data_IF_325356638118
#
_entry.id   IF_325356638118
#
_cell.length_a   1.000
_cell.length_b   1.000
_cell.length_c   1.000
_cell.angle_alpha   90.00
_cell.angle_beta   90.00
_cell.angle_gamma   90.00
#
_symmetry.space_group_name_H-M   'P 1'
#
loop_
_entity.id
_entity.type
_entity.pdbx_description
1 polymer ?
#
# COMPACT_ATOMS: atom_id res chain seq x y z
N UNK A 1 21.21 6.41 -16.28
CA UNK A 1 20.25 5.60 -16.37
C UNK A 1 19.13 5.19 -17.57
N UNK A 2 18.69 4.46 -18.03
CA UNK A 2 17.97 4.41 -18.99
C UNK A 2 16.65 4.92 -19.08
N UNK A 3 15.96 5.76 -19.92
CA UNK A 3 14.58 5.92 -19.63
C UNK A 3 13.65 4.46 -19.15
N UNK A 4 13.89 3.51 -19.71
CA UNK A 4 13.42 1.75 -19.08
C UNK A 4 13.36 2.14 -17.91
N UNK A 5 14.67 2.06 -17.36
CA UNK A 5 15.07 1.94 -15.91
C UNK A 5 14.62 2.60 -15.14
N UNK A 6 14.35 4.15 -15.72
CA UNK A 6 13.81 4.66 -14.62
C UNK A 6 12.11 4.51 -14.77
N UNK A 7 11.41 4.27 -15.51
CA UNK A 7 10.10 3.42 -15.59
C UNK A 7 9.89 2.58 -14.57
N UNK A 8 10.87 1.70 -14.88
CA UNK A 8 10.70 0.37 -13.94
C UNK A 8 11.05 1.20 -12.40
N UNK A 9 11.60 1.82 -12.21
CA UNK A 9 12.35 2.39 -10.88
C UNK A 9 10.25 3.12 -10.17
N UNK A 10 10.41 3.79 -11.39
CA UNK A 10 8.38 4.51 -10.85
C UNK A 10 7.72 3.22 -11.18
N UNK A 11 7.32 2.18 -11.32
CA UNK A 11 6.59 1.25 -11.42
C UNK A 11 7.16 0.72 -9.90
N UNK A 12 7.54 0.36 -9.26
CA UNK A 12 8.75 -0.41 -8.21
C UNK A 12 7.79 0.42 -7.28
N UNK A 13 8.07 1.61 -7.32
CA UNK A 13 7.22 2.32 -5.95
C UNK A 13 5.97 2.46 -6.25
N UNK A 14 5.60 2.82 -7.24
CA UNK A 14 3.91 2.63 -7.13
C UNK A 14 3.06 1.47 -6.96
N UNK A 15 3.98 0.36 -7.24
CA UNK A 15 3.42 -0.95 -6.34
C UNK A 15 3.49 -1.22 -4.58
N UNK A 16 3.93 -0.15 -4.51
CA UNK A 16 3.64 -0.81 -3.11
C UNK A 16 2.90 0.47 -2.18
N UNK A 17 2.42 1.69 -3.01
CA UNK A 17 1.31 2.39 -2.36
C UNK A 17 1.43 3.91 -3.32
N UNK A 18 -0.26 4.09 -3.40
CA UNK A 18 -0.49 5.09 -4.52
C UNK A 18 0.33 6.37 -4.22
N UNK A 19 0.82 7.57 -5.35
CA UNK A 19 1.18 8.28 -5.23
C UNK A 19 0.84 9.84 -3.87
N UNK A 20 -0.27 9.68 -3.60
CA UNK A 20 -0.92 10.50 -2.28
C UNK A 20 -0.35 9.94 -0.95
N UNK A 21 0.38 8.44 -0.91
CA UNK A 21 0.87 8.42 0.39
C UNK A 21 2.55 8.18 0.27
N UNK A 22 2.79 9.31 -0.58
CA UNK A 22 4.70 9.73 -0.49
C UNK A 22 4.65 11.03 0.34
N UNK A 23 5.75 11.28 0.17
CA UNK A 23 5.90 12.83 0.58
C UNK A 23 5.82 13.54 -0.48
N UNK A 24 5.76 15.21 -0.28
CA UNK A 24 5.61 16.14 -1.69
C UNK A 24 6.67 16.01 -2.59
N UNK A 25 7.71 16.14 -1.65
CA UNK A 25 9.37 16.08 -2.24
C UNK A 25 9.75 14.54 -3.24
N UNK A 26 9.00 13.33 -2.70
CA UNK A 26 9.03 12.07 -3.45
C UNK A 26 8.49 11.95 -4.30
N UNK A 27 6.98 12.46 -4.33
CA UNK A 27 6.26 12.46 -5.28
C UNK A 27 7.16 13.36 -6.49
N UNK A 28 7.12 14.65 -6.36
CA UNK A 28 8.05 15.61 -7.48
C UNK A 28 9.10 14.72 -7.67
N UNK A 29 10.00 13.98 -7.34
CA UNK A 29 10.94 13.08 -8.22
C UNK A 29 10.53 12.23 -8.65
N UNK A 30 9.62 11.12 -8.35
CA UNK A 30 9.16 10.72 -9.04
C UNK A 30 8.55 10.56 -10.30
N UNK A 31 7.55 12.20 -10.21
CA UNK A 31 7.16 12.96 -11.33
C UNK A 31 8.42 13.14 -11.85
N UNK A 32 8.75 13.96 -11.78
CA UNK A 32 10.47 14.56 -12.80
C UNK A 32 10.86 13.73 -13.46
N UNK A 33 11.14 12.72 -12.60
CA UNK A 33 11.83 11.36 -13.41
C UNK A 33 11.30 11.06 -14.75
N UNK A 34 10.45 10.57 -13.86
CA UNK A 34 9.11 9.83 -15.34
C UNK A 34 9.24 10.63 -16.31
N UNK A 35 9.10 12.06 -16.04
CA UNK A 35 8.98 13.00 -17.35
C UNK A 35 10.05 13.34 -17.78
N UNK A 36 11.70 13.28 -17.09
CA UNK A 36 12.79 13.52 -17.86
C UNK A 36 12.57 12.02 -18.82
N UNK A 37 12.13 10.68 -17.94
CA UNK A 37 12.59 9.73 -19.23
C UNK A 37 11.51 9.63 -20.34
N UNK A 38 10.08 10.34 -20.06
CA UNK A 38 9.43 10.66 -21.32
C UNK A 38 10.37 11.39 -22.48
N UNK A 39 10.45 12.71 -21.96
CA UNK A 39 11.25 13.77 -22.65
C UNK A 39 12.05 13.37 -23.67
N UNK A 40 12.97 12.11 -23.12
CA UNK A 40 14.04 11.20 -23.56
C UNK A 40 13.68 10.42 -24.87
N UNK A 41 12.73 9.74 -24.49
CA UNK A 41 12.05 9.23 -25.06
C UNK A 41 11.48 9.77 -26.29
N UNK A 42 11.21 11.16 -26.22
CA UNK A 42 10.17 11.75 -27.49
C UNK A 42 11.25 12.47 -28.37
N UNK A 43 12.29 13.19 -27.76
CA UNK A 43 13.38 13.43 -28.41
C UNK A 43 14.25 12.31 -29.51
N UNK A 44 14.26 11.09 -28.80
CA UNK A 44 14.47 10.13 -29.42
C UNK A 44 14.27 9.75 -30.77
N UNK A 45 12.85 9.71 -30.89
CA UNK A 45 12.18 9.84 -31.72
C UNK A 45 12.06 11.07 -33.06
N UNK A 46 12.12 11.91 -32.30
CA UNK A 46 11.65 13.38 -33.01
C UNK A 46 13.10 13.63 -34.00
N UNK A 47 14.09 13.50 -33.57
CA UNK A 47 15.45 13.56 -34.08
C UNK A 47 15.00 12.22 -35.27
N UNK A 48 14.62 11.73 -35.37
CA UNK A 48 14.80 10.54 -35.78
C UNK A 48 13.18 10.90 -37.03
N UNK A 49 12.43 11.85 -37.24
CA UNK A 49 11.30 12.53 -38.13
C UNK A 49 10.03 11.40 -37.34
N UNK A 50 10.25 10.51 -36.98
CA UNK A 50 8.75 9.72 -36.21
C UNK A 50 8.10 10.02 -35.84
N UNK A 51 7.30 11.62 -35.37
CA UNK A 51 6.75 12.27 -34.90
C UNK A 51 5.23 11.34 -35.45
N UNK A 52 4.73 11.34 -36.36
CA UNK A 52 3.26 10.70 -36.70
C UNK A 52 2.91 9.40 -36.24
N UNK A 53 3.94 8.91 -35.65
CA UNK A 53 3.94 7.36 -34.96
C UNK A 53 3.27 7.38 -33.73
N UNK A 54 2.91 6.07 -33.88
CA UNK A 54 1.61 5.12 -32.47
C UNK A 54 2.71 5.43 -31.58
N UNK A 55 3.90 5.27 -31.27
CA UNK A 55 4.86 5.69 -30.36
C UNK A 55 5.09 6.86 -30.20
N UNK A 56 5.12 8.33 -30.62
CA UNK A 56 5.60 9.48 -30.20
C UNK A 56 4.10 9.59 -30.12
N UNK A 57 2.76 9.23 -30.70
CA UNK A 57 1.78 9.77 -29.86
C UNK A 57 1.51 9.19 -28.68
N UNK A 58 2.28 7.94 -27.90
CA UNK A 58 1.90 7.66 -26.86
C UNK A 58 2.26 8.25 -26.01
N UNK A 59 3.94 8.83 -25.96
CA UNK A 59 4.71 8.93 -25.06
C UNK A 59 4.22 10.89 -24.65
N UNK A 60 4.01 11.42 -26.07
CA UNK A 60 2.86 12.68 -25.93
C UNK A 60 2.35 12.73 -25.09
N UNK A 61 1.07 11.66 -25.04
CA UNK A 61 -0.12 11.58 -24.02
C UNK A 61 0.55 11.59 -22.45
N UNK A 62 1.57 10.30 -22.53
CA UNK A 62 2.26 10.45 -21.11
C UNK A 62 2.96 11.82 -20.72
N UNK A 63 3.43 12.64 -21.44
CA UNK A 63 4.01 14.22 -20.86
C UNK A 63 2.95 14.52 -21.07
N UNK A 64 1.69 14.44 -21.29
CA UNK A 64 0.49 15.58 -21.27
C UNK A 64 -0.13 15.15 -19.82
N UNK A 65 -0.36 13.92 -19.28
CA UNK A 65 -0.66 13.29 -17.85
C UNK A 65 0.11 13.56 -16.49
N UNK A 66 1.58 13.44 -17.31
CA UNK A 66 2.49 14.30 -16.29
C UNK A 66 2.55 15.76 -15.80
N UNK A 67 2.10 16.57 -16.97
CA UNK A 67 2.16 18.32 -16.92
C UNK A 67 0.58 18.85 -16.32
N UNK A 68 0.29 17.69 -16.62
CA UNK A 68 -1.31 17.89 -15.29
C UNK A 68 -1.85 18.11 -14.03
N UNK A 69 -2.24 18.25 -13.63
CA UNK A 69 -2.74 17.58 -12.06
C UNK A 69 -3.13 16.13 -12.27
N UNK A 70 -2.32 15.44 -11.80
CA UNK A 70 -2.18 13.98 -11.75
C UNK A 70 -2.95 13.29 -11.88
N UNK A 71 -3.88 12.42 -12.31
CA UNK A 71 -5.16 11.71 -12.48
C UNK A 71 -4.13 9.90 -11.92
N UNK A 72 -3.90 9.34 -11.06
CA UNK A 72 -3.19 8.17 -11.27
C UNK A 72 -3.44 7.23 -11.82
N UNK A 73 -4.71 6.64 -12.12
CA UNK A 73 -4.98 5.90 -13.20
C UNK A 73 -5.00 5.90 -14.32
N UNK A 74 -5.30 7.44 -14.73
CA UNK A 74 -4.79 7.73 -16.16
C UNK A 74 -3.09 7.52 -16.53
N UNK A 75 -2.13 8.22 -15.51
CA UNK A 75 -0.98 7.97 -15.69
C UNK A 75 -0.15 6.41 -16.19
N UNK A 76 -0.98 5.44 -14.91
CA UNK A 76 -0.51 3.98 -14.94
C UNK A 76 -0.66 3.75 -16.44
N UNK A 77 -1.95 3.91 -16.84
CA UNK A 77 -2.70 3.35 -18.12
C UNK A 77 -1.51 4.05 -19.14
N UNK A 78 -1.28 5.14 -19.53
CA UNK A 78 -0.13 5.69 -20.59
C UNK A 78 1.09 5.38 -20.22
N UNK A 79 1.19 5.55 -19.48
CA UNK A 79 2.80 4.40 -18.85
C UNK A 79 2.92 2.90 -19.27
N UNK A 80 1.16 2.40 -18.97
CA UNK A 80 1.10 0.91 -19.81
C UNK A 80 1.35 0.87 -21.30
N UNK A 81 0.81 2.00 -22.12
CA UNK A 81 1.42 1.85 -23.52
C UNK A 81 2.31 2.01 -23.92
N UNK A 82 3.32 3.07 -22.87
CA UNK A 82 4.88 2.86 -23.44
C UNK A 82 5.54 2.07 -23.32
N UNK A 83 5.26 0.96 -22.47
CA UNK A 83 5.86 -0.11 -21.98
C UNK A 83 5.20 -1.61 -23.20
N UNK A 84 3.96 -1.18 -23.55
CA UNK A 84 3.42 -2.21 -24.45
C UNK A 84 4.61 -1.63 -25.78
N UNK A 85 4.26 -0.43 -26.55
CA UNK A 85 5.33 -0.48 -27.28
C UNK A 85 6.54 -0.99 -27.63
N UNK A 86 7.66 -0.96 -26.22
CA UNK A 86 8.83 -1.73 -26.16
C UNK A 86 8.36 -3.02 -26.39
N UNK A 87 7.52 -3.72 -25.98
CA UNK A 87 6.95 -4.99 -25.50
C UNK A 87 7.18 -5.96 -26.94
N UNK A 88 6.21 -5.24 -27.91
CA UNK A 88 5.75 -5.63 -29.18
C UNK A 88 6.74 -5.17 -30.13
N UNK A 89 8.28 -4.62 -29.72
CA UNK A 89 9.37 -4.46 -30.65
C UNK A 89 10.76 -5.28 -30.19
N UNK A 90 10.73 -6.06 -30.63
CA UNK A 90 12.32 -7.38 -30.66
C UNK A 90 13.29 -5.87 -30.15
N UNK A 91 13.52 -6.48 -29.37
CA UNK A 91 14.74 -5.91 -27.87
C UNK A 91 16.40 -5.95 -28.79
N UNK A 92 16.57 -4.64 -28.90
CA UNK A 92 18.02 -4.41 -29.53
C UNK A 92 18.97 -5.63 -28.74
N UNK A 93 18.97 -5.67 -27.38
CA UNK A 93 19.88 -6.39 -26.99
C UNK A 93 19.07 -7.40 -25.72
N UNK A 94 20.09 -8.07 -25.05
CA UNK A 94 19.42 -8.99 -24.02
C UNK A 94 19.35 -8.27 -22.53
N UNK A 95 20.38 -7.00 -22.49
CA UNK A 95 20.23 -6.21 -21.48
C UNK A 95 18.51 -5.24 -21.26
N UNK A 96 18.17 -4.98 -22.43
CA UNK A 96 16.88 -4.43 -22.94
C UNK A 96 15.69 -5.36 -22.55
N UNK A 97 15.94 -6.45 -23.00
CA UNK A 97 14.75 -8.20 -22.89
C UNK A 97 14.64 -8.15 -21.59
N UNK A 98 15.97 -8.72 -20.36
CA UNK A 98 15.59 -8.34 -19.11
C UNK A 98 14.95 -7.70 -18.23
N UNK A 99 15.28 -6.28 -19.01
CA UNK A 99 14.54 -4.37 -17.82
C UNK A 99 13.09 -5.11 -18.58
N UNK A 100 12.56 -5.44 -19.77
CA UNK A 100 11.48 -5.82 -19.73
C UNK A 100 10.86 -6.74 -19.39
N UNK A 101 11.42 -7.62 -19.10
CA UNK A 101 10.62 -8.78 -18.20
C UNK A 101 10.52 -8.27 -16.44
N UNK A 102 11.39 -7.66 -16.29
CA UNK A 102 11.19 -7.09 -14.26
C UNK A 102 10.20 -6.13 -14.66
N UNK A 103 9.80 -5.48 -16.02
CA UNK A 103 8.93 -4.39 -15.74
C UNK A 103 7.14 -5.36 -16.09
N UNK A 104 7.55 -6.28 -16.85
CA UNK A 104 5.88 -6.87 -17.39
C UNK A 104 5.82 -7.40 -16.12
N UNK A 105 6.49 -8.13 -15.74
CA UNK A 105 6.54 -9.30 -14.04
C UNK A 105 5.92 -8.06 -12.88
N UNK A 106 6.37 -6.60 -12.60
CA UNK A 106 5.70 -6.27 -11.81
C UNK A 106 4.39 -5.10 -12.15
N UNK A 107 4.25 -4.31 -13.57
CA UNK A 107 3.80 -3.27 -13.83
C UNK A 107 1.83 -4.15 -14.27
N UNK A 108 1.58 -5.04 -14.19
CA UNK A 108 0.70 -5.66 -14.09
C UNK A 108 -0.24 -5.94 -12.49
N UNK A 109 1.07 -5.63 -11.33
CA UNK A 109 0.95 -5.68 -10.16
C UNK A 109 0.48 -4.71 -9.58
N UNK A 110 1.41 -3.63 -10.09
CA UNK A 110 1.17 -1.73 -10.12
C UNK A 110 -0.47 -1.59 -10.43
N UNK A 111 -0.46 -1.32 -11.95
CA UNK A 111 -2.16 -1.28 -12.37
C UNK A 111 -2.83 -1.30 -11.85
N UNK A 112 -3.03 -3.44 -11.45
CA UNK A 112 -4.15 -3.87 -10.40
C UNK A 112 -4.21 -3.02 -9.31
N UNK A 113 -3.26 -3.14 -8.81
CA UNK A 113 -3.21 -2.14 -6.83
C UNK A 113 -3.46 -0.45 -7.25
N UNK A 114 -3.20 0.30 -8.22
CA UNK A 114 -3.60 1.08 -8.34
C UNK A 114 -5.42 1.67 -8.62
N UNK A 115 -5.56 0.70 -9.75
CA UNK A 115 -6.96 0.60 -10.16
C UNK A 115 -7.72 0.35 -9.22
N UNK A 116 -7.68 -0.65 -8.18
CA UNK A 116 -8.02 -0.94 -7.29
C UNK A 116 -8.62 -0.42 -6.27
N UNK A 117 -7.42 0.83 -5.58
CA UNK A 117 -7.36 1.85 -4.78
C UNK A 117 -8.52 2.59 -5.11
N UNK A 118 -8.38 3.06 -6.50
CA UNK A 118 -9.19 4.31 -7.18
C UNK A 118 -10.93 4.02 -7.16
N UNK A 119 -10.74 2.93 -7.98
CA UNK A 119 -12.35 2.40 -7.82
C UNK A 119 -13.01 1.62 -6.46
N UNK A 120 -12.69 1.72 -5.43
CA UNK A 120 -12.54 1.36 -4.07
C UNK A 120 -13.00 2.53 -3.16
N UNK A 121 -12.44 3.74 -3.46
CA UNK A 121 -12.68 5.08 -3.60
C UNK A 121 -14.08 5.66 -3.88
N UNK A 122 -14.21 5.56 -5.40
CA UNK A 122 -15.33 6.00 -6.00
C UNK A 122 -16.64 5.65 -5.54
N UNK A 123 -16.49 3.68 -5.67
CA UNK A 123 -17.52 3.00 -4.75
C UNK A 123 -18.02 3.55 -3.57
N UNK A 124 -16.96 3.84 -2.60
CA UNK A 124 -17.17 4.59 -1.40
C UNK A 124 -17.79 5.99 -1.42
N UNK A 125 -17.06 6.86 -2.12
CA UNK A 125 -17.77 8.47 -2.37
C UNK A 125 -19.21 8.22 -2.91
N UNK A 126 -19.37 7.03 -3.82
CA UNK A 126 -21.01 7.33 -4.31
C UNK A 126 -21.88 6.57 -2.92
N UNK A 127 -21.39 5.50 -1.90
CA UNK A 127 -21.96 5.31 -0.96
C UNK A 127 -22.47 6.25 0.22
N UNK A 128 -21.09 7.20 0.09
CA UNK A 128 -21.31 8.62 1.25
C UNK A 128 -21.91 9.47 0.74
N UNK A 129 -22.49 9.39 -0.58
CA UNK A 129 -23.47 10.46 -1.44
C UNK A 129 -25.23 10.28 -1.12
N UNK A 130 -24.82 8.85 -0.89
CA UNK A 130 -26.55 8.47 0.08
C UNK A 130 -26.65 8.29 1.18
N UNK A 131 -26.01 8.33 2.25
CA UNK A 131 -25.95 8.61 3.57
C UNK A 131 -25.88 9.90 4.18
N UNK A 132 -26.47 10.24 5.60
CA UNK A 132 -26.26 11.27 6.39
C UNK A 132 -24.98 10.83 6.95
N UNK A 133 -24.36 12.67 7.67
CA UNK A 133 -23.39 12.65 8.11
C UNK A 133 -23.51 11.42 9.68
N UNK A 134 -24.84 11.29 10.25
CA UNK A 134 -24.49 10.59 11.51
C UNK A 134 -25.07 9.18 10.94
N UNK A 135 -25.32 8.95 9.80
CA UNK A 135 -24.74 7.44 9.00
C UNK A 135 -24.02 6.88 8.64
N UNK A 136 -22.91 7.84 8.08
CA UNK A 136 -21.47 7.62 8.05
C UNK A 136 -20.80 7.91 9.56
N UNK A 137 -21.03 8.22 9.83
CA UNK A 137 -20.39 8.13 11.39
C UNK A 137 -20.85 6.57 12.43
N UNK A 138 -22.03 6.31 12.62
CA UNK A 138 -22.45 5.36 13.02
C UNK A 138 -21.76 3.87 12.04
N UNK A 139 -21.82 4.24 10.72
CA UNK A 139 -21.00 2.75 10.06
C UNK A 139 -19.71 2.91 10.26
N UNK A 140 -19.09 3.81 10.11
CA UNK A 140 -17.69 3.83 10.67
C UNK A 140 -17.42 3.50 12.26
N UNK A 141 -18.17 3.53 13.25
CA UNK A 141 -17.77 3.61 14.44
C UNK A 141 -18.18 1.47 14.41
N UNK A 142 -19.02 1.45 13.71
CA UNK A 142 -19.44 -0.04 13.55
C UNK A 142 -17.84 -1.04 12.71
N UNK A 143 -17.77 -0.35 12.57
CA UNK A 143 -17.02 -0.83 11.09
C UNK A 143 -15.61 -0.73 11.95
N UNK A 144 -14.90 0.17 12.84
CA UNK A 144 -13.77 0.24 13.31
C UNK A 144 -14.22 -0.58 14.75
N UNK A 145 -15.49 -0.86 15.61
CA UNK A 145 -15.34 -2.18 16.50
C UNK A 145 -15.41 -3.59 16.14
N UNK A 146 -16.26 -3.52 14.88
CA UNK A 146 -16.53 -4.94 13.97
C UNK A 146 -15.13 -5.62 13.61
N UNK A 147 -14.65 -4.34 13.05
CA UNK A 147 -13.37 -4.90 11.79
C UNK A 147 -11.98 -4.55 12.51
N UNK A 148 -11.88 -3.37 12.66
CA UNK A 148 -10.17 -2.88 13.04
C UNK A 148 -10.24 -3.15 14.12
N UNK A 149 -10.89 -3.30 15.80
CA UNK A 149 -10.55 -3.96 16.88
C UNK A 149 -10.51 -5.65 16.97
N UNK A 150 -11.81 -6.56 16.40
CA UNK A 150 -11.78 -7.88 16.91
C UNK A 150 -10.90 -8.09 15.67
N UNK A 151 -10.90 -8.09 14.22
CA UNK A 151 -10.52 -8.42 13.32
C UNK A 151 -8.94 -7.98 13.09
N UNK A 152 -8.55 -6.69 12.87
CA UNK A 152 -7.06 -6.24 12.43
C UNK A 152 -6.48 -6.03 13.88
N UNK A 153 -6.61 -5.31 14.98
CA UNK A 153 -5.45 -4.96 15.89
C UNK A 153 -5.48 -6.14 16.72
N UNK A 154 -6.58 -6.97 17.24
CA UNK A 154 -6.23 -8.22 18.01
C UNK A 154 -5.92 -9.17 17.64
N UNK A 155 -5.39 -9.20 16.09
CA UNK A 155 -4.91 -10.19 15.84
C UNK A 155 -3.52 -9.75 15.48
N UNK A 156 -3.02 -8.21 15.14
CA UNK A 156 -1.96 -7.44 14.75
C UNK A 156 -1.27 -7.34 16.28
N UNK A 157 -1.70 -7.20 17.39
CA UNK A 157 -1.19 -7.71 18.65
C UNK A 157 -0.95 -9.02 19.09
N UNK A 158 -1.50 -9.99 18.99
CA UNK A 158 -1.43 -11.11 18.99
C UNK A 158 -0.10 -11.39 18.56
N UNK A 159 -0.23 -11.44 17.44
CA UNK A 159 1.38 -11.35 16.29
C UNK A 159 2.30 -10.64 16.85
N UNK A 160 2.26 -9.15 17.25
CA UNK A 160 3.64 -8.32 17.56
C UNK A 160 4.11 -9.12 18.68
N UNK A 161 2.93 -10.06 20.64
CA UNK A 161 3.45 -9.94 21.56
C UNK A 161 4.08 -11.82 21.01
N UNK A 162 3.66 -12.83 20.32
CA UNK A 162 4.44 -13.56 19.65
C UNK A 162 5.64 -13.31 19.33
N UNK A 163 6.42 -12.38 18.72
CA UNK A 163 7.43 -11.95 17.90
C UNK A 163 8.45 -12.00 19.49
N UNK A 164 7.95 -11.54 20.41
CA UNK A 164 8.81 -11.29 21.62
C UNK A 164 8.98 -12.73 22.27
N UNK A 165 8.33 -13.56 22.02
CA UNK A 165 8.53 -14.54 22.61
C UNK A 165 9.02 -15.86 21.89
N UNK A 166 8.93 -16.15 20.68
CA UNK A 166 9.17 -17.03 19.25
C UNK A 166 10.87 -16.72 19.07
N UNK A 167 11.05 -17.92 18.36
CA UNK A 167 12.35 -18.05 17.74
C UNK A 167 12.48 -17.85 16.86
N UNK A 168 13.35 -17.47 15.69
CA UNK A 168 13.35 -16.37 14.70
C UNK A 168 12.47 -17.45 13.24
N UNK A 169 13.13 -18.93 13.53
CA UNK A 169 12.24 -19.87 12.86
C UNK A 169 10.88 -19.83 12.80
N UNK A 170 10.59 -19.58 14.30
CA UNK A 170 8.88 -20.02 14.50
C UNK A 170 8.34 -18.34 13.59
N UNK A 171 8.58 -17.20 14.28
CA UNK A 171 8.19 -16.18 13.30
C UNK A 171 8.51 -16.18 12.04
N UNK A 172 9.68 -16.79 11.52
CA UNK A 172 9.35 -16.85 10.03
C UNK A 172 8.27 -17.74 9.61
N UNK A 173 7.44 -18.57 10.24
CA UNK A 173 6.41 -19.54 9.82
C UNK A 173 5.19 -18.93 10.54
N UNK A 174 4.92 -18.05 11.67
CA UNK A 174 4.05 -17.15 11.30
C UNK A 174 3.36 -16.10 10.55
N UNK A 175 4.61 -15.28 9.72
CA UNK A 175 4.58 -14.60 8.74
C UNK A 175 4.11 -15.59 7.43
N UNK A 176 4.82 -16.32 7.40
CA UNK A 176 4.26 -17.18 5.36
C UNK A 176 3.37 -18.40 5.75
N UNK A 177 3.50 -19.10 7.07
CA UNK A 177 2.61 -20.41 6.71
C UNK A 177 1.57 -20.19 8.01
N UNK A 178 1.42 -19.86 8.66
CA UNK A 178 1.05 -19.47 10.14
C UNK A 178 1.49 -20.10 11.32
N UNK A 179 1.25 -20.31 12.47
CA UNK A 179 1.60 -21.05 13.57
C UNK A 179 0.72 -20.95 14.63
N UNK A 180 0.35 -22.60 15.39
CA UNK A 180 0.09 -23.00 16.39
C UNK A 180 0.93 -22.56 17.44
N UNK A 181 0.20 -22.03 18.19
CA UNK A 181 0.88 -20.55 19.64
C UNK A 181 -0.13 -21.18 20.81
N UNK A 182 0.08 -20.76 22.01
CA UNK A 182 -0.70 -21.07 23.21
C UNK A 182 -1.96 -20.45 23.26
N UNK A 183 -1.74 -19.53 22.18
CA UNK A 183 -2.88 -18.88 21.97
C UNK A 183 -4.35 -19.34 21.20
N UNK A 184 -3.66 -20.30 20.74
CA UNK A 184 -4.68 -20.70 19.29
C UNK A 184 -3.75 -20.72 18.15
N UNK A 185 -4.59 -21.53 17.16
CA UNK A 185 -3.93 -21.17 15.44
C UNK A 185 -4.29 -20.06 14.96
N UNK A 186 -2.74 -18.97 14.99
CA UNK A 186 -2.64 -18.00 14.45
C UNK A 186 -2.45 -18.39 12.65
N UNK A 187 -3.41 -17.47 12.17
CA UNK A 187 -3.00 -17.89 10.09
C UNK A 187 -2.15 -17.20 9.98
N UNK A 188 -1.31 -16.99 9.10
CA UNK A 188 0.00 -16.37 8.03
C UNK A 188 -0.66 -15.03 7.97
N UNK A 189 0.43 -13.89 8.42
CA UNK A 189 0.40 -12.95 8.60
C UNK A 189 0.49 -12.44 6.95
N UNK A 190 1.24 -12.33 6.27
CA UNK A 190 1.40 -12.38 4.86
C UNK A 190 -0.20 -12.04 3.77
N UNK A 191 -0.94 -13.14 3.76
CA UNK A 191 -2.17 -12.99 3.33
C UNK A 191 -2.98 -12.76 3.36
N UNK A 192 -2.65 -12.02 5.15
CA UNK A 192 -3.90 -11.03 5.77
C UNK A 192 -4.03 -9.72 5.82
N UNK A 193 -3.06 -9.16 5.68
CA UNK A 193 -2.76 -7.86 5.60
C UNK A 193 -2.97 -6.90 4.38
N UNK A 194 -3.21 -7.40 3.12
CA UNK A 194 -4.59 -7.06 2.03
C UNK A 194 -5.51 -7.01 2.27
N UNK A 195 -6.45 -8.16 2.93
CA UNK A 195 -7.52 -8.31 3.30
C UNK A 195 -8.12 -7.08 4.58
N UNK A 196 -6.62 -6.80 5.37
CA UNK A 196 -7.27 -6.43 6.84
C UNK A 196 -7.42 -4.82 5.82
N UNK A 197 -6.71 -4.03 5.42
CA UNK A 197 -6.46 -2.93 4.63
C UNK A 197 -7.82 -3.00 3.55
N UNK A 198 -8.40 -3.88 2.93
CA UNK A 198 -9.47 -3.65 2.41
C UNK A 198 -10.74 -3.35 3.23
N UNK A 199 -10.70 -4.84 4.12
CA UNK A 199 -12.04 -4.50 4.76
C UNK A 199 -12.31 -3.60 5.75
N UNK A 200 -10.99 -3.16 6.38
CA UNK A 200 -11.35 -2.10 6.95
C UNK A 200 -11.19 -0.48 6.35
N UNK A 201 -9.96 -0.06 5.27
CA UNK A 201 -10.18 0.84 5.12
C UNK A 201 -11.01 1.52 4.00
N UNK A 202 -11.41 0.69 2.95
CA UNK A 202 -12.33 1.12 2.11
C UNK A 202 -13.78 0.60 2.59
N UNK A 203 -13.93 0.42 4.03
CA UNK A 203 -15.32 0.47 4.46
C UNK A 203 -15.36 2.12 5.50
N UNK A 204 -14.37 2.68 5.96
CA UNK A 204 -14.36 3.86 6.36
C UNK A 204 -14.97 5.10 5.41
N UNK A 205 -16.16 5.44 5.62
CA UNK A 205 -16.67 7.18 4.98
C UNK A 205 -15.89 7.91 5.46
N UNK A 206 -15.37 8.04 6.97
CA UNK A 206 -14.29 9.64 6.83
C UNK A 206 -12.74 9.85 6.28
N UNK A 207 -12.77 11.13 5.61
CA UNK A 207 -11.61 10.97 4.24
C UNK A 207 -10.22 10.69 5.31
N UNK A 208 -10.40 11.56 6.63
CA UNK A 208 -9.14 11.71 7.72
C UNK A 208 -9.02 10.50 8.25
N UNK A 209 -10.26 9.96 9.04
CA UNK A 209 -9.28 8.18 9.10
C UNK A 209 -9.03 7.37 8.52
N UNK A 210 -9.83 6.94 7.31
CA UNK A 210 -9.27 6.13 6.02
C UNK A 210 -7.81 6.60 5.35
N UNK A 211 -7.53 7.85 5.36
CA UNK A 211 -6.30 8.39 4.99
C UNK A 211 -5.03 7.81 6.22
N UNK A 212 -5.41 8.03 7.25
CA UNK A 212 -4.37 7.86 8.77
C UNK A 212 -4.54 6.30 8.50
N UNK A 213 -5.17 5.27 8.19
CA UNK A 213 -5.29 3.63 8.23
C UNK A 213 -4.73 3.13 7.07
N UNK A 214 -4.73 3.70 5.81
CA UNK A 214 -4.04 3.39 4.42
C UNK A 214 -2.43 3.79 4.86
N UNK A 215 -2.19 5.05 5.89
CA UNK A 215 -0.61 5.03 5.74
C UNK A 215 -0.51 4.53 6.72
N UNK A 216 -0.81 3.88 7.53
CA UNK A 216 -0.28 2.86 8.52
C UNK A 216 0.05 1.37 8.24
N UNK A 217 -1.22 1.17 7.07
CA UNK A 217 -0.55 -0.05 6.30
C UNK A 217 0.71 0.25 5.06
N UNK A 218 0.46 1.14 4.71
CA UNK A 218 1.48 1.48 3.52
C UNK A 218 2.44 0.93 3.85
N UNK A 219 2.90 1.73 5.39
CA UNK A 219 4.34 2.19 5.92
C UNK A 219 4.47 0.63 6.44
N UNK A 220 3.77 -0.11 7.23
CA UNK A 220 3.96 -1.24 7.52
C UNK A 220 4.45 -2.34 6.30
N UNK A 221 3.84 -2.36 5.38
CA UNK A 221 4.50 -2.82 4.28
C UNK A 221 5.70 -2.95 3.59
N UNK A 222 6.37 -1.47 3.44
CA UNK A 222 7.44 -1.08 3.00
C UNK A 222 8.40 -1.73 4.13
N UNK A 223 8.77 -2.14 5.67
CA UNK A 223 9.56 -2.41 5.96
C UNK A 223 9.39 -4.29 6.41
N UNK A 224 7.95 -4.62 5.99
CA UNK A 224 7.23 -5.82 6.90
C UNK A 224 7.77 -6.84 6.36
N UNK A 225 7.67 -6.87 4.50
CA UNK A 225 8.79 -7.29 3.43
C UNK A 225 10.59 -7.98 3.71
N UNK A 226 10.96 -7.48 4.75
CA UNK A 226 12.29 -7.54 5.34
C UNK A 226 12.40 -8.87 5.63
N UNK A 227 13.63 -9.26 5.13
CA UNK A 227 14.53 -10.53 5.63
C UNK A 227 14.78 -10.18 7.45
N UNK A 228 15.04 -9.01 7.59
CA UNK A 228 15.18 -8.53 8.86
C UNK A 228 14.30 -8.42 10.01
N UNK A 229 14.16 -9.33 10.73
CA UNK A 229 12.88 -9.65 11.82
C UNK A 229 12.77 -8.51 12.75
N UNK A 230 13.94 -7.80 13.17
CA UNK A 230 14.01 -6.57 14.19
C UNK A 230 13.09 -6.04 13.33
N UNK A 231 13.32 -5.67 11.39
CA UNK A 231 12.73 -4.42 11.28
C UNK A 231 11.42 -4.80 10.84
N UNK A 232 10.82 -6.38 11.02
CA UNK A 232 9.34 -6.57 11.22
C UNK A 232 8.72 -6.14 12.19
N UNK A 233 9.57 -6.86 13.54
CA UNK A 233 8.72 -6.47 14.72
C UNK A 233 8.60 -5.28 15.12
N UNK A 234 9.54 -3.76 14.18
CA UNK A 234 9.13 -2.50 15.14
C UNK A 234 8.49 -2.08 14.10
N UNK A 235 8.24 -2.93 12.77
CA UNK A 235 7.12 -1.75 11.42
C UNK A 235 5.68 -2.31 12.63
N UNK A 236 5.63 -3.26 12.51
CA UNK A 236 4.00 -4.38 13.54
C UNK A 236 4.19 -3.50 14.63
N UNK A 237 5.06 -3.00 15.75
CA UNK A 237 4.85 -2.21 16.87
C UNK A 237 4.50 -1.03 16.46
N UNK A 238 5.07 0.10 15.27
CA UNK A 238 4.66 1.29 14.73
C UNK A 238 3.44 0.50 14.24
N UNK A 239 2.88 0.04 13.28
CA UNK A 239 1.50 0.06 13.01
C UNK A 239 0.53 -0.54 13.88
N UNK A 240 0.47 -1.25 14.79
CA UNK A 240 -0.57 -1.31 16.35
C UNK A 240 -0.27 0.07 16.93
N UNK A 241 0.44 1.04 16.93
CA UNK A 241 0.40 2.36 17.37
C UNK A 241 -0.46 3.22 16.91
N UNK A 242 0.08 3.36 15.95
CA UNK A 242 -0.67 4.28 14.59
C UNK A 242 -1.89 3.89 14.98
N UNK A 243 -2.89 2.66 14.89
CA UNK A 243 -4.05 1.97 14.55
C UNK A 243 -4.58 2.75 15.72
N UNK A 244 -4.08 2.46 16.99
CA UNK A 244 -4.38 2.47 18.17
C UNK A 244 -4.69 3.99 18.48
N UNK A 245 -3.77 4.92 18.10
CA UNK A 245 -3.78 6.20 18.40
C UNK A 245 -4.86 7.06 17.60
N UNK A 246 -5.09 6.04 15.75
CA UNK A 246 -6.18 6.69 14.97
C UNK A 246 -7.28 6.37 16.07
N UNK A 247 -7.95 5.11 16.41
CA UNK A 247 -9.21 4.79 16.79
C UNK A 247 -9.18 5.54 17.99
N UNK A 248 -8.45 5.97 19.22
CA UNK A 248 -8.21 6.72 20.15
C UNK A 248 -9.01 8.52 20.13
N UNK A 249 -8.60 8.65 19.22
CA UNK A 249 -9.14 9.96 17.87
C UNK A 249 -10.27 10.00 17.89
N UNK A 250 -11.27 8.69 17.24
CA UNK A 250 -12.18 8.93 17.02
C UNK A 250 -13.33 7.73 18.47
N UNK A 251 -13.03 7.81 19.25
CA UNK A 251 -13.66 7.61 20.72
C UNK A 251 -13.20 5.77 21.30
N UNK A 252 -12.18 5.13 20.79
CA UNK A 252 -12.11 3.80 21.22
C UNK A 252 -10.97 4.04 22.52
N UNK A 253 -11.89 4.14 23.89
CA UNK A 253 -11.60 4.46 25.49
C UNK A 253 -11.00 3.18 25.31
N UNK A 254 -10.92 1.91 25.02
CA UNK A 254 -10.44 0.54 25.84
C UNK A 254 -10.60 -0.42 24.55
N UNK A 255 -9.28 -1.69 24.65
CA UNK A 255 -9.71 -2.01 23.78
C UNK A 255 -9.90 -3.32 24.62
N UNK A 256 -10.69 -4.35 23.73
CA UNK A 256 -11.38 -5.24 24.59
C UNK A 256 -11.36 -6.52 23.01
N UNK A 257 -10.66 -7.49 23.24
CA UNK A 257 -10.50 -8.60 22.28
C UNK A 257 -11.47 -9.84 22.37
N UNK A 258 -11.91 -10.41 21.66
CA UNK A 258 -12.90 -11.33 21.64
C UNK A 258 -12.11 -12.49 21.81
N UNK A 259 -10.94 -13.36 20.92
CA UNK A 259 -10.21 -14.09 20.85
C UNK A 259 -9.09 -14.10 21.32
N UNK A 260 -8.10 -13.10 21.29
CA UNK A 260 -7.01 -12.61 21.77
C UNK A 260 -6.64 -11.49 22.39
N UNK A 261 -5.68 -11.80 23.06
CA UNK A 261 -5.50 -10.68 25.38
C UNK A 261 -4.41 -10.88 25.36
N UNK A 262 -3.23 -10.17 24.43
CA UNK A 262 -1.97 -10.65 24.52
C UNK A 262 -1.26 -9.55 25.45
N UNK A 263 -2.33 -9.01 26.17
CA UNK A 263 -1.73 -7.89 27.39
C UNK A 263 -2.62 -7.92 28.01
N UNK A 264 -3.90 -8.30 28.19
CA UNK A 264 -4.59 -7.98 28.90
C UNK A 264 -6.34 -7.99 28.56
N UNK A 265 -7.40 -8.15 29.34
CA UNK A 265 -8.73 -7.82 28.81
C UNK A 265 -9.02 -5.99 28.87
N UNK A 266 -9.76 -6.30 28.29
CA UNK A 266 -11.16 -5.04 28.87
C UNK A 266 -9.85 -3.25 29.14
N UNK A 267 -8.33 -3.49 28.51
CA UNK A 267 -7.90 -1.97 28.84
C UNK A 267 -7.61 -0.90 28.20
N UNK A 268 -7.51 0.33 29.12
CA UNK A 268 -7.62 1.48 28.84
C UNK A 268 -6.61 1.59 27.63
N UNK A 269 -6.55 2.03 26.59
CA UNK A 269 -5.97 2.24 24.92
C UNK A 269 -4.48 3.24 25.35
N UNK A 270 -4.83 3.84 26.26
CA UNK A 270 -3.10 4.54 26.90
C UNK A 270 -2.31 3.77 27.08
N UNK A 271 -2.89 3.02 28.65
CA UNK A 271 -2.41 1.55 29.26
C UNK A 271 -1.35 0.50 27.67
N UNK A 272 -2.67 0.29 26.72
CA UNK A 272 -2.32 -0.82 25.68
C UNK A 272 -0.86 0.01 25.21
N UNK A 273 -1.25 0.94 24.51
CA UNK A 273 0.24 1.82 24.15
C UNK A 273 1.19 1.92 25.08
N UNK A 274 1.44 2.51 26.54
CA UNK A 274 2.37 2.09 27.10
C UNK A 274 2.82 0.79 27.24
N UNK A 275 2.34 -0.47 27.37
CA UNK A 275 2.60 -1.84 27.17
C UNK A 275 3.35 -1.98 25.88
N UNK A 276 2.77 -1.52 24.33
CA UNK A 276 3.20 -1.61 23.41
C UNK A 276 5.06 -1.12 23.33
N UNK A 277 4.80 -0.07 23.69
CA UNK A 277 5.85 0.98 23.57
C UNK A 277 7.39 0.54 24.65
N UNK A 278 6.78 -0.59 25.61
CA UNK A 278 7.93 -0.95 26.74
C UNK A 278 8.05 -2.53 26.20
N UNK A 279 7.45 -3.05 24.91
CA UNK A 279 8.26 -4.61 24.21
C UNK A 279 9.46 -4.37 23.85
N UNK A 280 10.62 -5.03 23.98
CA UNK A 280 12.08 -5.13 22.98
C UNK A 280 12.22 -6.26 22.12
#
# INVERSE_FOLDING_TARGET
MTPLQTILETIQKLVTKPLDFYGIQEQEIILKNTLSAINSLKQALESKNLTTTHAHKAIKKTEMVLLEKIDEVEFIQALGNVIDIYSNTPPPNIHVEELLEKINKIFTKTKTAIIEHHVLLEKLEDRTKKLSPEEQEKNDKETIQKIGIFYVLEYTLQVLHEFTCLDDNSKQKLLTTGLQTKAGNLPAYYPLENTFRKELCYKIFNPEIRHQLLAAFYKLEEDFYSEDLKKVFLALKEFNLNILETFSKFGLKKFQGMLYKPFGDSLPVSELIKKIKELK
#
